data_IF_198838934691
#
_entry.id   IF_198838934691
#
_cell.length_a   1.000
_cell.length_b   1.000
_cell.length_c   1.000
_cell.angle_alpha   90.00
_cell.angle_beta   90.00
_cell.angle_gamma   90.00
#
_symmetry.space_group_name_H-M   'P 1'
#
loop_
_entity.id
_entity.type
_entity.pdbx_description
1 polymer ?
#
# COMPACT_ATOMS: atom_id res chain seq x y z
N UNK A 1 -16.52 -1.79 -11.80
CA UNK A 1 -16.89 -0.76 -10.87
C UNK A 1 -15.89 0.03 -10.70
N UNK A 2 -16.04 1.30 -11.01
CA UNK A 2 -14.45 2.17 -11.10
C UNK A 2 -14.02 1.95 -9.95
N UNK A 3 -12.47 1.42 -9.76
CA UNK A 3 -11.93 1.62 -8.69
C UNK A 3 -10.99 3.05 -8.58
N UNK A 4 -11.38 3.99 -9.12
CA UNK A 4 -10.65 5.16 -9.07
C UNK A 4 -10.85 6.33 -8.65
N UNK A 5 -12.09 5.96 -7.27
CA UNK A 5 -12.20 6.84 -6.14
C UNK A 5 -10.65 6.92 -4.97
N UNK A 6 -9.79 7.84 -5.66
CA UNK A 6 -9.02 8.18 -4.30
C UNK A 6 -9.77 8.12 -2.92
N UNK A 7 -9.41 7.52 -1.71
CA UNK A 7 -10.94 7.16 -0.93
C UNK A 7 -10.15 8.54 0.05
N UNK A 8 -10.92 9.33 -0.34
CA UNK A 8 -10.43 10.99 0.75
C UNK A 8 -10.39 10.41 2.51
N UNK A 9 -10.93 9.62 2.74
CA UNK A 9 -11.09 9.16 4.01
C UNK A 9 -9.55 8.28 4.70
N UNK A 10 -8.82 8.43 3.72
CA UNK A 10 -7.73 7.42 4.60
C UNK A 10 -6.63 8.27 4.26
N UNK A 11 -5.85 8.12 5.60
CA UNK A 11 -4.59 9.13 5.91
C UNK A 11 -4.09 9.78 5.09
N UNK A 12 -3.32 11.46 4.78
CA UNK A 12 -2.31 11.78 3.80
C UNK A 12 -1.20 12.17 4.68
N UNK A 13 -1.40 12.04 6.18
CA UNK A 13 0.01 12.08 6.69
C UNK A 13 0.43 10.94 7.48
N UNK A 14 1.43 11.01 8.71
CA UNK A 14 2.04 9.95 9.31
C UNK A 14 2.06 8.66 8.79
N UNK A 15 2.32 7.83 9.63
CA UNK A 15 3.07 6.31 8.81
C UNK A 15 2.49 5.46 8.63
N UNK A 16 2.34 5.08 7.53
CA UNK A 16 1.39 3.90 7.29
C UNK A 16 1.91 2.54 7.48
N UNK A 17 1.52 1.31 7.72
CA UNK A 17 2.31 0.41 7.73
C UNK A 17 1.00 -0.80 6.29
N UNK A 18 2.20 -0.49 5.58
CA UNK A 18 2.16 -2.12 4.42
C UNK A 18 2.00 -3.41 5.03
N UNK A 19 1.51 -4.38 4.62
CA UNK A 19 0.98 -5.66 4.94
C UNK A 19 0.90 -6.58 3.35
N UNK A 20 1.84 -7.47 3.47
CA UNK A 20 1.98 -8.77 2.92
C UNK A 20 1.18 -10.06 3.51
N UNK A 21 0.56 -10.32 3.22
CA UNK A 21 -0.31 -11.34 3.85
C UNK A 21 -0.15 -12.83 2.86
N UNK A 22 0.19 -13.91 3.84
CA UNK A 22 0.65 -15.22 3.65
C UNK A 22 -0.10 -16.11 5.30
N UNK A 23 -0.53 -16.96 4.64
CA UNK A 23 -1.10 -18.15 6.03
C UNK A 23 -0.27 -18.04 6.87
N UNK A 24 1.27 -17.85 6.85
CA UNK A 24 2.38 -18.61 8.27
C UNK A 24 3.30 -17.22 7.94
N UNK A 25 2.87 -16.75 7.10
CA UNK A 25 4.24 -15.47 7.37
C UNK A 25 3.63 -14.07 6.72
N UNK A 26 3.68 -12.94 7.53
CA UNK A 26 2.64 -11.64 6.98
C UNK A 26 4.42 -10.77 6.72
N UNK A 27 4.52 -10.10 5.87
CA UNK A 27 5.60 -8.65 5.62
C UNK A 27 4.96 -7.31 5.75
N UNK A 28 5.73 -7.12 6.89
CA UNK A 28 5.66 -5.67 7.46
C UNK A 28 6.90 -4.82 6.31
N UNK A 29 6.28 -3.72 6.15
CA UNK A 29 7.15 -2.49 5.95
C UNK A 29 5.76 -1.31 6.21
N UNK A 30 6.72 0.16 6.35
CA UNK A 30 6.42 1.20 7.14
C UNK A 30 6.97 2.39 5.97
N UNK A 31 6.02 3.11 5.85
CA UNK A 31 6.77 4.86 5.65
C UNK A 31 7.08 5.66 6.01
N UNK A 32 7.70 6.61 5.65
CA UNK A 32 7.78 7.78 6.29
C UNK A 32 6.51 8.90 6.24
N UNK A 33 6.87 9.87 7.24
CA UNK A 33 5.31 10.55 7.81
C UNK A 33 4.74 11.29 6.82
N UNK A 34 6.14 11.26 5.42
CA UNK A 34 5.20 12.73 4.57
C UNK A 34 4.72 11.50 3.50
N UNK A 35 4.91 10.40 3.46
CA UNK A 35 3.91 9.36 2.87
C UNK A 35 4.73 9.47 1.21
N UNK A 36 5.70 9.44 1.28
CA UNK A 36 6.59 9.25 0.22
C UNK A 36 7.89 7.97 -0.15
N UNK A 37 8.34 7.52 0.91
CA UNK A 37 8.81 6.26 1.06
C UNK A 37 8.82 5.15 1.76
N UNK A 38 8.72 3.92 1.47
CA UNK A 38 8.38 2.86 1.84
C UNK A 38 9.79 2.18 2.19
N UNK A 39 10.15 1.24 3.77
CA UNK A 39 11.03 0.68 4.32
C UNK A 39 10.84 -0.30 4.76
N UNK A 40 11.53 -1.77 4.45
CA UNK A 40 11.17 -2.99 5.29
C UNK A 40 11.48 -2.94 6.75
N UNK A 41 9.98 -3.28 7.13
CA UNK A 41 9.82 -3.27 8.48
C UNK A 41 10.51 -4.77 9.42
N UNK A 42 9.52 -5.82 9.27
CA UNK A 42 10.21 -7.16 9.06
C UNK A 42 8.91 -8.57 8.66
N UNK A 43 9.39 -9.68 8.73
CA UNK A 43 8.75 -10.79 8.64
C UNK A 43 7.79 -11.31 9.73
N UNK A 44 6.88 -11.10 10.10
CA UNK A 44 5.91 -11.56 11.42
C UNK A 44 5.52 -12.93 10.87
N UNK A 45 6.23 -13.87 11.71
CA UNK A 45 5.46 -15.28 11.67
C UNK A 45 4.17 -15.28 12.67
N UNK A 46 3.14 -15.51 12.01
CA UNK A 46 2.18 -16.20 12.52
C UNK A 46 2.29 -16.98 13.66
N UNK A 47 1.21 -16.85 14.68
CA UNK A 47 1.15 -17.69 15.30
C UNK A 47 -0.29 -17.94 16.14
N UNK A 48 -0.86 -17.38 16.62
CA UNK A 48 -1.98 -17.55 17.39
C UNK A 48 -3.23 -16.15 17.19
N UNK A 49 -4.30 -16.63 17.00
CA UNK A 49 -5.06 -14.95 16.78
C UNK A 49 -4.70 -14.18 17.93
N UNK A 50 -5.08 -14.40 18.99
CA UNK A 50 -4.88 -13.59 19.97
C UNK A 50 -3.17 -12.56 20.47
N UNK A 51 -2.11 -13.49 20.07
CA UNK A 51 -1.05 -13.26 20.25
C UNK A 51 -0.30 -12.06 19.08
N UNK A 52 -1.10 -12.68 17.90
CA UNK A 52 -1.26 -11.84 16.96
C UNK A 52 -1.78 -10.63 16.70
N UNK A 53 -2.94 -10.64 17.33
CA UNK A 53 -3.24 -9.20 17.49
C UNK A 53 -2.93 -8.46 18.53
N UNK A 54 -2.40 -8.87 19.75
CA UNK A 54 -1.43 -8.04 20.82
C UNK A 54 -0.21 -7.76 19.95
N UNK A 55 0.39 -8.33 18.87
CA UNK A 55 1.77 -8.00 18.56
C UNK A 55 1.34 -6.78 17.90
N UNK A 56 0.02 -7.02 16.86
CA UNK A 56 -0.06 -5.73 16.30
C UNK A 56 -0.69 -4.67 16.71
N UNK A 57 -1.06 -4.36 17.85
CA UNK A 57 -1.59 -3.53 18.74
C UNK A 57 -1.17 -2.97 19.35
N UNK A 58 0.86 -3.56 19.67
CA UNK A 58 1.73 -2.78 20.15
C UNK A 58 2.63 -2.10 18.78
N UNK A 59 2.97 -2.85 17.82
CA UNK A 59 3.66 -2.46 16.78
C UNK A 59 2.46 -1.17 15.98
N UNK A 60 1.51 -0.87 16.05
CA UNK A 60 0.99 0.43 15.59
C UNK A 60 0.92 1.40 16.64
N UNK A 61 1.09 0.99 17.86
CA UNK A 61 1.14 2.12 18.87
C UNK A 61 2.66 2.61 19.07
N UNK A 62 3.60 1.86 18.76
CA UNK A 62 5.10 2.43 18.98
C UNK A 62 5.04 3.41 17.60
N UNK A 63 4.80 2.41 16.18
CA UNK A 63 4.63 2.87 15.46
C UNK A 63 4.10 4.21 14.94
N UNK A 64 3.10 4.77 15.77
CA UNK A 64 2.22 5.67 15.70
C UNK A 64 1.43 5.48 14.19
N UNK A 65 1.19 4.28 14.15
CA UNK A 65 0.97 3.77 12.65
C UNK A 65 -0.69 4.96 12.33
N UNK A 66 -0.88 5.46 11.26
CA UNK A 66 -2.15 5.82 11.04
C UNK A 66 -3.17 5.62 9.71
N UNK A 67 -2.32 4.35 9.09
CA UNK A 67 -3.11 3.57 8.30
C UNK A 67 -2.74 1.93 7.68
N UNK A 68 -3.61 1.58 7.27
CA UNK A 68 -2.76 -0.28 6.65
C UNK A 68 -3.26 0.09 5.65
N UNK A 69 -2.41 -0.33 4.54
CA UNK A 69 -1.95 -0.60 3.14
C UNK A 69 -1.66 -2.22 3.38
N UNK A 70 -2.91 -2.65 2.42
CA UNK A 70 -3.24 -4.66 2.58
C UNK A 70 -2.58 -5.07 0.89
N UNK A 71 -1.56 -5.58 0.36
CA UNK A 71 -1.53 -6.29 -1.05
C UNK A 71 -2.76 -7.34 -0.81
N UNK A 72 -3.33 -7.32 -2.32
CA UNK A 72 -4.15 -7.98 -2.58
C UNK A 72 -3.44 -8.67 -4.06
N UNK A 73 -3.63 -10.21 -3.87
CA UNK A 73 -2.78 -11.05 -5.02
C UNK A 73 -3.89 -11.47 -6.00
N UNK A 74 -4.19 -10.37 -7.05
CA UNK A 74 -5.48 -10.69 -7.96
C UNK A 74 -4.96 -11.74 -9.46
N UNK A 75 -5.54 -12.45 -9.49
CA UNK A 75 -5.57 -13.24 -11.08
C UNK A 75 -5.60 -12.56 -12.16
N UNK A 76 -4.84 -13.24 -13.01
CA UNK A 76 -5.05 -12.66 -14.36
C UNK A 76 -6.41 -12.22 -14.90
N UNK A 77 -7.34 -13.18 -14.58
CA UNK A 77 -8.68 -12.72 -15.22
C UNK A 77 -9.36 -11.68 -14.70
N UNK A 78 -9.25 -11.00 -13.92
CA UNK A 78 -9.93 -9.91 -12.86
C UNK A 78 -10.66 -10.59 -11.63
N UNK A 79 -10.78 -12.13 -11.87
CA UNK A 79 -11.65 -12.59 -10.39
C UNK A 79 -10.76 -12.79 -9.18
N UNK A 80 -11.69 -12.43 -7.95
CA UNK A 80 -10.87 -12.31 -6.83
C UNK A 80 -10.69 -14.02 -6.44
N UNK A 81 -9.89 -14.42 -6.52
CA UNK A 81 -9.46 -15.83 -6.02
C UNK A 81 -9.28 -15.81 -4.08
N UNK A 82 -9.54 -16.90 -4.13
CA UNK A 82 -9.30 -17.66 -2.56
C UNK A 82 -8.37 -17.03 -1.96
N UNK A 83 -6.97 -16.59 -2.43
CA UNK A 83 -5.70 -15.79 -1.51
C UNK A 83 -6.15 -14.11 -1.30
N UNK A 84 -7.28 -13.97 -2.22
CA UNK A 84 -7.81 -12.15 -2.26
C UNK A 84 -8.73 -12.42 -1.15
N UNK A 85 -9.65 -13.06 -1.18
CA UNK A 85 -10.73 -12.96 -0.02
C UNK A 85 -9.75 -13.35 1.56
N UNK A 86 -8.55 -14.48 1.32
CA UNK A 86 -8.57 -14.42 2.55
C UNK A 86 -7.35 -13.07 3.31
N UNK A 87 -6.80 -12.28 2.13
CA UNK A 87 -5.94 -11.36 2.42
C UNK A 87 -7.06 -10.18 2.75
N UNK A 88 -7.93 -10.11 2.22
CA UNK A 88 -9.54 -8.92 2.71
C UNK A 88 -9.93 -9.57 4.23
N UNK A 89 -10.12 -10.54 4.10
CA UNK A 89 -10.45 -10.93 6.08
C UNK A 89 -9.44 -10.51 6.90
N UNK A 90 -8.10 -11.19 6.86
CA UNK A 90 -6.56 -10.58 7.56
C UNK A 90 -6.76 -8.76 7.78
N UNK A 91 -7.38 -8.48 6.76
CA UNK A 91 -6.57 -6.88 6.75
C UNK A 91 -8.00 -6.73 7.83
N UNK A 92 -9.47 -6.93 7.88
CA UNK A 92 -10.47 -6.33 7.80
C UNK A 92 -10.28 -6.90 9.49
N UNK A 93 -9.89 -7.92 10.12
CA UNK A 93 -9.31 -8.54 11.20
C UNK A 93 -8.08 -7.53 11.81
N UNK A 94 -7.00 -6.99 11.61
CA UNK A 94 -5.87 -6.37 11.47
C UNK A 94 -6.47 -4.96 12.04
N UNK A 95 -7.44 -4.06 10.69
CA UNK A 95 -8.48 -2.82 11.43
C UNK A 95 -8.76 -3.09 13.08
N UNK A 96 -9.48 -4.27 13.68
CA UNK A 96 -10.39 -4.23 14.72
C UNK A 96 -9.31 -4.48 15.76
N UNK A 97 -8.12 -5.29 15.28
CA UNK A 97 -7.49 -5.43 16.70
C UNK A 97 -6.49 -3.97 16.99
N UNK A 98 -5.83 -3.39 15.78
CA UNK A 98 -5.36 -1.80 15.97
C UNK A 98 -5.84 -1.06 16.07
N UNK A 99 -7.17 -1.17 16.46
CA UNK A 99 -8.29 0.21 17.01
C UNK A 99 -8.84 0.91 15.93
N UNK A 100 -9.37 0.12 15.03
CA UNK A 100 -9.94 0.49 13.84
C UNK A 100 -9.41 1.74 12.84
N UNK A 101 -7.91 1.45 12.67
CA UNK A 101 -7.10 1.74 11.90
C UNK A 101 -7.96 1.78 9.99
N UNK A 102 -7.92 3.16 9.14
CA UNK A 102 -8.26 3.13 8.26
C UNK A 102 -7.23 1.96 7.13
N UNK A 103 -8.42 1.37 6.72
CA UNK A 103 -7.35 0.07 5.48
C UNK A 103 -7.84 0.40 4.03
N UNK A 104 -6.51 0.25 3.14
CA UNK A 104 -6.54 0.27 2.08
C UNK A 104 -6.56 -0.85 1.55
N UNK A 105 -6.93 -1.75 0.31
CA UNK A 105 -6.86 -2.84 -0.38
C UNK A 105 -6.08 -2.48 -1.76
N UNK A 106 -4.71 -2.97 -2.00
CA UNK A 106 -4.07 -2.40 -2.61
C UNK A 106 -3.89 -3.41 -3.56
N UNK A 107 -4.05 -3.21 -5.51
CA UNK A 107 -3.56 -4.15 -6.08
C UNK A 107 -2.57 -4.93 -6.56
N UNK A 108 -2.17 -5.77 -6.55
CA UNK A 108 -0.53 -6.35 -6.79
C UNK A 108 -0.17 -6.63 -8.08
N UNK A 109 -0.97 -6.39 -9.24
CA UNK A 109 -1.09 -6.78 -10.58
C UNK A 109 0.15 -5.92 -11.30
N UNK A 110 0.25 -4.95 -10.93
CA UNK A 110 1.88 -4.35 -11.39
C UNK A 110 3.19 -4.22 -10.56
N UNK A 111 2.84 -5.11 -9.41
CA UNK A 111 4.20 -4.99 -8.52
C UNK A 111 5.20 -5.84 -8.82
N UNK A 112 4.39 -7.41 -9.36
CA UNK A 112 5.36 -8.06 -9.76
C UNK A 112 6.52 -8.39 -10.80
N UNK A 113 6.36 -7.39 -11.93
CA UNK A 113 6.43 -7.61 -13.24
C UNK A 113 7.89 -6.47 -12.71
N UNK A 114 7.91 -5.33 -12.27
CA UNK A 114 8.36 -3.95 -11.78
C UNK A 114 9.23 -4.26 -10.66
N UNK A 115 9.17 -5.17 -10.12
CA UNK A 115 10.21 -6.31 -8.95
C UNK A 115 10.84 -7.11 -9.58
N UNK A 116 10.42 -7.76 -10.52
CA UNK A 116 11.58 -8.92 -11.58
C UNK A 116 12.32 -7.86 -12.12
N UNK A 117 12.02 -6.82 -12.55
CA UNK A 117 13.14 -6.06 -13.37
C UNK A 117 13.80 -5.58 -12.48
N UNK A 118 14.01 -5.13 -11.18
CA UNK A 118 14.71 -4.58 -10.04
C UNK A 118 15.92 -5.37 -10.23
N UNK A 119 15.80 -6.98 -10.43
CA UNK A 119 16.31 -8.35 -10.17
C UNK A 119 17.18 -8.57 -11.37
N UNK A 120 16.97 -8.17 -12.61
CA UNK A 120 17.72 -8.62 -13.44
C UNK A 120 19.31 -7.82 -13.47
N UNK A 121 20.07 -8.22 -13.79
CA UNK A 121 21.27 -8.12 -13.83
C UNK A 121 22.21 -8.45 -12.75
N UNK A 122 21.63 -9.13 -11.59
CA UNK A 122 22.02 -9.79 -9.97
C UNK A 122 22.36 -11.42 -10.70
N UNK A 123 23.59 -11.56 -10.68
CA UNK A 123 23.79 -13.19 -10.77
C UNK A 123 22.92 -13.89 -9.37
N UNK A 124 21.72 -14.59 -9.62
CA UNK A 124 21.16 -14.72 -8.37
C UNK A 124 20.12 -16.37 -8.87
N UNK A 125 20.21 -17.06 -8.70
CA UNK A 125 19.56 -18.76 -8.87
C UNK A 125 17.80 -17.97 -8.91
N UNK A 126 17.04 -18.58 -9.30
CA UNK A 126 15.41 -18.02 -9.13
C UNK A 126 14.99 -18.37 -7.94
N UNK A 127 15.44 -19.45 -7.00
CA UNK A 127 15.20 -19.51 -5.67
C UNK A 127 15.59 -18.48 -4.85
N UNK A 128 17.06 -17.59 -5.00
CA UNK A 128 17.30 -16.87 -4.19
C UNK A 128 16.23 -15.42 -4.85
N UNK A 129 16.49 -15.44 -5.70
CA UNK A 129 15.40 -14.06 -6.44
C UNK A 129 14.05 -14.61 -5.77
N UNK A 130 13.56 -14.98 -5.83
CA UNK A 130 11.89 -15.38 -4.91
C UNK A 130 11.92 -15.18 -3.61
N UNK A 131 12.81 -15.60 -2.75
CA UNK A 131 13.55 -15.61 -1.15
C UNK A 131 13.84 -13.86 -1.31
N UNK A 132 14.06 -13.33 -2.27
CA UNK A 132 14.59 -12.11 -1.94
C UNK A 132 13.13 -11.06 -2.02
N UNK A 133 12.80 -11.48 -3.13
CA UNK A 133 11.32 -11.02 -2.91
C UNK A 133 10.08 -11.49 -2.53
N UNK A 134 10.17 -12.38 -1.47
CA UNK A 134 9.39 -12.10 -0.49
C UNK A 134 9.64 -11.65 0.47
N UNK A 135 10.86 -11.20 0.78
CA UNK A 135 11.28 -10.53 1.94
C UNK A 135 11.66 -8.71 2.27
N UNK A 136 10.68 -8.34 0.41
CA UNK A 136 10.47 -6.82 0.15
C UNK A 136 9.03 -6.48 -0.45
N UNK A 137 8.31 -7.53 -0.19
CA UNK A 137 7.09 -8.24 -0.95
C UNK A 137 6.16 -6.28 -0.62
N UNK A 138 6.32 -6.49 1.24
CA UNK A 138 5.04 -5.31 1.61
C UNK A 138 6.01 -4.23 1.23
N UNK A 139 7.40 -3.81 1.11
CA UNK A 139 7.82 -2.92 1.12
C UNK A 139 7.16 -2.10 -0.57
N UNK A 140 7.39 -2.81 -0.92
CA UNK A 140 6.74 -2.74 -2.63
C UNK A 140 5.52 -2.66 -2.95
N UNK A 141 4.61 -3.00 -2.40
CA UNK A 141 3.15 -3.09 -2.28
C UNK A 141 3.20 -1.61 -1.54
N UNK A 142 3.77 -1.40 -0.40
CA UNK A 142 3.52 0.39 -0.03
C UNK A 142 3.61 1.37 -1.10
N UNK A 143 5.21 1.02 -1.31
CA UNK A 143 5.57 2.03 -2.23
C UNK A 143 5.04 2.44 -3.34
N UNK A 144 4.41 1.33 -3.76
CA UNK A 144 3.41 1.87 -4.98
C UNK A 144 2.70 2.36 -5.11
N UNK A 145 1.86 2.16 -3.99
CA UNK A 145 0.86 2.55 -3.38
C UNK A 145 1.38 4.14 -3.29
N UNK A 146 2.03 4.72 -2.63
CA UNK A 146 2.39 5.83 -2.14
C UNK A 146 3.21 6.49 -3.61
N UNK A 147 3.89 6.06 -4.48
CA UNK A 147 3.69 6.31 -5.92
C UNK A 147 2.76 6.87 -6.63
N UNK A 148 1.97 5.96 -6.44
CA UNK A 148 0.43 6.27 -7.28
C UNK A 148 -0.37 7.63 -6.90
N UNK A 149 -0.36 7.80 -5.79
CA UNK A 149 -0.96 8.56 -4.37
C UNK A 149 -0.51 9.86 -5.12
N UNK A 150 1.17 10.18 -4.88
CA UNK A 150 1.63 11.36 -5.10
C UNK A 150 1.37 11.81 -6.42
N UNK A 151 1.82 10.92 -7.56
CA UNK A 151 1.08 11.03 -9.10
C UNK A 151 -0.44 11.80 -9.22
N UNK A 152 -0.98 11.44 -8.44
CA UNK A 152 -2.69 11.51 -8.58
C UNK A 152 -2.64 13.04 -7.79
N UNK A 153 -2.00 13.17 -6.58
CA UNK A 153 -1.68 14.60 -6.23
C UNK A 153 -1.16 15.78 -7.17
N UNK A 154 0.09 15.33 -7.77
CA UNK A 154 0.28 15.73 -8.53
C UNK A 154 -0.62 16.36 -9.85
N UNK A 155 -0.95 15.74 -10.45
CA UNK A 155 -2.36 15.98 -11.65
C UNK A 155 -3.10 16.70 -10.92
N UNK A 156 -4.16 16.36 -9.78
CA UNK A 156 -5.26 17.28 -9.33
C UNK A 156 -4.43 18.79 -8.80
N UNK A 157 -3.22 18.68 -8.37
CA UNK A 157 -2.56 20.08 -8.15
C UNK A 157 -2.50 21.07 -10.12
N UNK A 158 -2.01 20.24 -11.08
CA UNK A 158 -1.85 21.11 -12.03
C UNK A 158 -3.27 21.27 -12.45
N UNK A 159 -4.07 20.17 -12.28
CA UNK A 159 -5.35 20.68 -13.40
C UNK A 159 -6.01 22.04 -12.08
N UNK A 160 -6.26 22.24 -11.07
CA UNK A 160 -6.51 23.08 -10.48
C UNK A 160 -6.11 24.63 -10.81
N UNK A 161 -4.81 24.68 -11.06
CA UNK A 161 -3.79 25.38 -10.81
C UNK A 161 -4.09 26.14 -12.60
N UNK A 162 -4.61 25.21 -13.55
CA UNK A 162 -5.25 25.21 -14.59
C UNK A 162 -6.29 26.05 -14.88
N UNK A 163 -7.27 25.58 -13.85
CA UNK A 163 -8.64 26.25 -13.83
C UNK A 163 -8.65 27.66 -13.19
N UNK A 164 -7.91 27.77 -12.62
CA UNK A 164 -7.85 29.26 -11.87
C UNK A 164 -7.36 30.43 -12.77
N UNK A 165 -6.52 29.98 -13.96
CA UNK A 165 -5.90 30.69 -14.85
C UNK A 165 -7.07 31.23 -15.74
N UNK A 166 -8.03 29.99 -16.37
CA UNK A 166 -8.51 29.79 -17.48
C UNK A 166 -9.89 31.31 -16.94
N UNK A 167 -10.09 31.20 -15.74
CA UNK A 167 -10.92 31.95 -14.71
C UNK A 167 -11.07 33.56 -15.24
N UNK A 168 -9.48 34.11 -14.90
CA UNK A 168 -8.81 34.81 -14.87
C UNK A 168 -8.97 35.82 -16.29
N UNK A 169 -8.26 35.07 -17.12
CA UNK A 169 -8.32 35.34 -18.41
C UNK A 169 -9.80 35.71 -19.07
N UNK A 170 -10.80 34.82 -18.82
CA UNK A 170 -12.21 35.41 -19.08
C UNK A 170 -12.29 36.62 -18.74
N UNK A 171 -12.36 37.12 -17.37
CA UNK A 171 -12.80 38.03 -16.59
C UNK A 171 -11.85 39.33 -17.21
N UNK A 172 -10.71 39.35 -17.69
CA UNK A 172 -10.10 40.51 -18.55
C UNK A 172 -10.60 40.42 -19.54
N UNK A 173 -11.08 39.73 -20.85
CA UNK A 173 -11.68 40.07 -21.75
C UNK A 173 -12.67 40.67 -22.47
N UNK A 174 -13.85 41.14 -20.81
CA UNK A 174 -14.84 41.35 -21.36
C UNK A 174 -15.10 43.10 -20.60
N UNK A 175 -13.89 43.25 -20.22
CA UNK A 175 -13.34 44.85 -19.97
C UNK A 175 -12.98 46.09 -20.63
#
# INVERSE_FOLDING_TARGET
>A
MSSDTINEDFPREGQLLGVDYGTVRVGLAISTREQNIASPLEIYNRRSEHQDGKYFAELVADYRIKGLVVGLPMHVNGEEGESARHAREYGHWLAEVTGGLPILFWDERYTSAVAEDHLIGVDLTRKQRKKRLDMIAAQIILQAYLDTTAKREQIAREEAESSEQDEEDETTADS
#
